data_IF_603711698732
#
_entry.id   IF_603711698732
#
_cell.length_a   1.000
_cell.length_b   1.000
_cell.length_c   1.000
_cell.angle_alpha   90.00
_cell.angle_beta   90.00
_cell.angle_gamma   90.00
#
_symmetry.space_group_name_H-M   'P 1'
#
loop_
_entity.id
_entity.type
_entity.pdbx_description
1 polymer ?
#
# COMPACT_ATOMS: atom_id res chain seq x y z
N UNK A 1 -5.01 -13.53 1.73
CA UNK A 1 -4.12 -12.83 0.98
C UNK A 1 -3.65 -11.29 1.75
N UNK A 2 -3.32 -11.28 2.63
CA UNK A 2 -3.11 -9.97 3.32
C UNK A 2 -1.94 -9.58 2.02
N UNK A 3 -2.19 -8.01 1.58
CA UNK A 3 -1.43 -6.76 1.12
C UNK A 3 -0.33 -6.57 1.72
N UNK A 4 1.16 -6.54 1.70
CA UNK A 4 1.74 -5.80 2.59
C UNK A 4 2.74 -4.56 2.00
N UNK A 5 3.09 -3.74 2.48
CA UNK A 5 4.16 -2.41 1.79
C UNK A 5 5.92 -2.88 2.27
N UNK A 6 6.49 -3.17 1.31
CA UNK A 6 7.94 -3.67 1.71
C UNK A 6 8.66 -2.12 2.07
N UNK A 7 8.91 -2.18 3.04
CA UNK A 7 9.58 -0.99 3.74
C UNK A 7 11.31 -0.38 2.71
N UNK A 8 11.58 -1.70 2.93
CA UNK A 8 13.11 -1.93 1.29
C UNK A 8 12.75 -1.16 0.25
N UNK A 9 11.24 -1.40 -0.10
CA UNK A 9 11.24 -1.12 -1.90
C UNK A 9 10.42 0.50 -1.52
N UNK A 10 9.69 1.18 -0.48
CA UNK A 10 8.87 1.66 -1.06
C UNK A 10 9.96 3.12 0.03
N UNK A 11 10.38 4.49 -0.86
CA UNK A 11 11.20 5.44 -0.60
C UNK A 11 10.60 6.42 0.88
N UNK A 12 9.52 6.19 1.53
CA UNK A 12 9.12 7.12 1.81
C UNK A 12 9.52 8.50 2.62
N UNK A 13 9.11 9.04 1.25
CA UNK A 13 9.58 10.37 1.06
C UNK A 13 8.60 11.12 0.43
N UNK A 14 6.83 10.86 0.02
CA UNK A 14 6.24 11.23 -0.40
C UNK A 14 4.84 10.93 0.21
N UNK A 15 3.59 11.58 0.27
CA UNK A 15 2.43 10.60 0.27
C UNK A 15 2.26 10.10 -0.30
N UNK A 16 1.90 8.84 -0.18
CA UNK A 16 1.51 7.62 -1.52
C UNK A 16 0.22 8.08 -1.78
N UNK A 17 0.65 7.64 -3.40
CA UNK A 17 -0.73 7.90 -3.74
C UNK A 17 -1.42 7.06 -4.08
N UNK A 18 -1.69 5.83 -3.40
CA UNK A 18 -2.57 4.59 -3.41
C UNK A 18 -3.62 4.88 -2.26
N UNK A 19 -3.34 5.47 -1.60
CA UNK A 19 -4.32 6.04 -0.71
C UNK A 19 -5.70 6.17 -1.00
N UNK A 20 -4.96 7.37 -2.17
CA UNK A 20 -6.93 7.69 -2.86
C UNK A 20 -6.65 6.42 -4.06
N UNK A 21 -6.30 6.14 -4.23
CA UNK A 21 -6.29 4.74 -4.99
C UNK A 21 -7.47 3.02 -4.71
N UNK A 22 -7.03 3.47 -3.55
CA UNK A 22 -7.62 2.41 -2.79
C UNK A 22 -9.20 2.33 -2.92
N UNK A 23 -10.09 1.59 -3.27
CA UNK A 23 -11.42 1.88 -3.28
C UNK A 23 -12.49 1.59 -1.72
N UNK A 24 -11.28 1.05 -0.54
CA UNK A 24 -11.86 0.55 0.23
C UNK A 24 -11.37 1.30 1.17
N UNK A 25 -10.64 2.09 1.09
CA UNK A 25 -9.68 3.03 1.90
C UNK A 25 -8.82 2.24 2.72
N UNK A 26 -8.17 1.06 2.48
CA UNK A 26 -7.41 -0.08 3.76
C UNK A 26 -6.40 0.92 3.78
N UNK A 27 -5.52 1.68 2.89
CA UNK A 27 -4.31 2.16 2.74
C UNK A 27 -4.35 3.73 3.71
N UNK A 28 -3.49 3.71 4.77
CA UNK A 28 -3.10 4.79 5.77
C UNK A 28 -1.93 5.37 5.25
N UNK A 29 -1.61 6.21 6.25
CA UNK A 29 0.02 6.85 6.10
C UNK A 29 0.02 7.97 7.02
N UNK A 30 1.40 8.21 8.05
CA UNK A 30 1.90 8.77 8.92
C UNK A 30 3.15 9.78 8.10
N UNK A 31 2.80 11.21 7.65
CA UNK A 31 3.74 11.96 7.43
C UNK A 31 4.03 11.54 5.99
N UNK A 32 5.09 11.67 5.65
CA UNK A 32 5.99 10.30 4.43
C UNK A 32 6.16 9.14 4.84
N UNK A 33 5.95 8.53 6.29
CA UNK A 33 6.53 7.29 6.86
C UNK A 33 5.70 6.23 5.90
N UNK A 34 6.16 4.85 6.33
CA UNK A 34 5.78 3.09 5.75
C UNK A 34 4.00 3.62 5.08
N UNK A 35 3.67 3.23 4.39
CA UNK A 35 2.31 3.40 4.17
C UNK A 35 1.60 1.64 4.67
N UNK A 36 0.38 2.00 5.79
CA UNK A 36 0.35 0.71 6.17
C UNK A 36 -1.13 0.07 5.32
N UNK A 37 -1.51 -0.94 5.10
CA UNK A 37 -2.60 -1.21 5.01
C UNK A 37 -2.95 -2.36 5.55
N UNK A 38 -4.70 -2.08 5.74
CA UNK A 38 -5.72 -2.58 6.86
C UNK A 38 -6.29 -4.05 6.30
N UNK A 39 -5.65 -4.96 7.00
CA UNK A 39 -5.99 -6.43 6.17
C UNK A 39 -7.43 -6.84 6.17
N UNK A 40 -8.28 -5.96 7.36
CA UNK A 40 -9.56 -5.88 7.72
C UNK A 40 -10.10 -5.45 6.09
N UNK A 41 -10.15 -4.35 6.18
CA UNK A 41 -10.74 -3.48 4.73
C UNK A 41 -10.31 -3.90 3.46
N UNK A 42 -9.07 -4.64 3.54
CA UNK A 42 -8.57 -5.29 2.17
C UNK A 42 -9.07 -6.39 1.56
N UNK A 43 -10.00 -6.00 0.06
CA UNK A 43 -10.77 -6.91 -0.36
C UNK A 43 -9.98 -7.75 -1.66
N UNK A 44 -8.14 -7.18 -1.25
CA UNK A 44 -7.79 -8.28 -2.35
C UNK A 44 -7.63 -7.83 -3.68
N UNK A 45 -8.13 -6.68 -4.03
CA UNK A 45 -8.21 -6.48 -5.76
C UNK A 45 -6.69 -5.71 -6.25
N UNK A 46 -5.82 -5.94 -5.85
CA UNK A 46 -4.68 -5.68 -6.55
C UNK A 46 -3.87 -4.31 -6.78
N UNK A 47 -4.90 -3.93 -7.11
CA UNK A 47 -4.70 -2.00 -7.53
C UNK A 47 -3.80 -1.51 -7.30
N UNK A 48 -3.32 -1.43 -5.82
CA UNK A 48 -2.26 -1.23 -5.32
C UNK A 48 -0.98 -1.63 -5.29
N UNK A 49 -0.60 -2.91 -5.82
CA UNK A 49 0.13 -3.62 -6.77
C UNK A 49 0.34 -2.92 -7.73
N UNK A 50 -0.32 -2.87 -8.80
CA UNK A 50 0.15 -2.93 -10.05
C UNK A 50 0.27 -1.22 -10.20
N UNK A 51 -0.44 -0.35 -9.47
CA UNK A 51 -0.09 1.19 -9.12
C UNK A 51 1.16 1.81 -8.87
N UNK A 52 1.85 0.86 -7.78
CA UNK A 52 2.83 1.21 -7.17
C UNK A 52 4.10 0.91 -8.34
N UNK A 53 4.95 2.63 -8.29
CA UNK A 53 6.18 2.89 -9.48
C UNK A 53 7.13 1.65 -9.11
N UNK A 54 7.33 1.88 -7.28
CA UNK A 54 8.69 1.15 -7.33
C UNK A 54 7.79 -0.51 -6.97
N UNK A 55 6.75 -0.86 -7.37
CA UNK A 55 6.68 -2.43 -7.01
C UNK A 55 6.14 -2.90 -5.88
N UNK A 56 6.63 -1.53 -4.54
CA UNK A 56 6.70 -1.69 -2.95
C UNK A 56 5.52 -2.89 -2.28
N UNK A 57 4.86 -2.83 -3.13
CA UNK A 57 3.29 -3.70 -2.67
C UNK A 57 3.60 -4.98 -2.95
N UNK A 58 3.52 -5.87 -1.85
CA UNK A 58 3.37 -7.22 -2.42
C UNK A 58 2.35 -8.29 -1.61
N UNK A 59 2.16 -9.17 -1.68
CA UNK A 59 1.34 -10.10 -1.45
C UNK A 59 2.51 -11.02 -0.11
N UNK A 60 1.55 -11.20 0.84
CA UNK A 60 2.44 -12.15 1.94
C UNK A 60 1.36 -13.58 2.25
N UNK A 61 2.44 -14.60 1.55
CA UNK A 61 1.55 -15.44 1.75
C UNK A 61 1.56 -16.16 3.44
#
# INVERSE_FOLDING_TARGET
MPLVVDKNRCPQNHRCPLIALCPRQAISQVGFGLPQIDAEKCIGCGKCVRSCFKQAVCEVE
#
